data_IF_735819413166
#
_entry.id   IF_735819413166
#
_cell.length_a   1.000
_cell.length_b   1.000
_cell.length_c   1.000
_cell.angle_alpha   90.00
_cell.angle_beta   90.00
_cell.angle_gamma   90.00
#
_symmetry.space_group_name_H-M   'P 1'
#
loop_
_entity.id
_entity.type
_entity.pdbx_description
1 polymer ?
#
# COMPACT_ATOMS: atom_id res chain seq x y z
N UNK A 1 -4.89 18.66 17.10
CA UNK A 1 -5.76 18.29 15.76
C UNK A 1 -5.33 17.85 15.20
N UNK A 2 -5.21 16.68 14.68
CA UNK A 2 -4.75 16.21 13.39
C UNK A 2 -4.94 17.34 12.30
N UNK A 3 -3.07 17.43 11.61
CA UNK A 3 -3.33 18.19 10.35
C UNK A 3 -4.26 17.64 9.02
N UNK A 4 -5.21 18.53 8.79
CA UNK A 4 -5.76 18.17 7.12
C UNK A 4 -4.59 18.10 6.12
N UNK A 5 -3.48 16.82 6.45
CA UNK A 5 -2.24 16.98 5.68
C UNK A 5 -1.81 14.88 5.58
N UNK A 6 -2.26 14.56 4.13
CA UNK A 6 -1.35 13.44 4.37
C UNK A 6 -0.31 12.99 3.91
N UNK A 7 0.32 12.25 4.45
CA UNK A 7 2.01 12.11 4.06
C UNK A 7 1.82 10.36 3.07
N UNK A 8 1.44 10.62 1.57
CA UNK A 8 1.42 9.47 0.97
C UNK A 8 2.88 8.97 0.23
N UNK A 9 3.83 8.07 0.65
CA UNK A 9 4.86 7.62 0.48
C UNK A 9 4.61 6.24 -0.47
N UNK A 10 5.56 5.95 -1.92
CA UNK A 10 5.71 4.96 -2.33
C UNK A 10 6.42 3.59 -0.92
N UNK A 11 7.13 2.52 -1.99
CA UNK A 11 7.32 1.81 -0.71
C UNK A 11 8.91 1.54 -1.50
N UNK A 12 9.34 0.79 -2.40
CA UNK A 12 10.49 0.20 -2.55
C UNK A 12 11.13 1.75 -3.13
N UNK A 13 12.45 1.96 -2.90
CA UNK A 13 13.30 2.89 -3.12
C UNK A 13 13.17 4.45 -2.70
N UNK A 14 11.67 4.27 -1.65
CA UNK A 14 11.41 5.66 -0.96
C UNK A 14 11.82 5.38 0.48
N UNK A 15 10.75 4.55 1.11
CA UNK A 15 11.13 4.20 2.47
C UNK A 15 11.68 2.93 2.75
N UNK A 16 11.91 2.12 1.77
CA UNK A 16 12.98 1.07 2.32
C UNK A 16 14.31 1.08 0.85
N UNK A 17 15.17 0.59 0.98
CA UNK A 17 15.84 0.21 -0.11
C UNK A 17 15.65 -0.93 -1.03
N UNK A 18 15.50 -1.23 -2.55
CA UNK A 18 14.70 -1.89 -3.61
C UNK A 18 14.59 -2.96 -2.35
N UNK A 19 13.65 -3.81 -2.72
CA UNK A 19 13.43 -5.53 -2.02
C UNK A 19 14.37 -5.75 -0.78
N UNK A 20 14.34 -4.34 -0.17
CA UNK A 20 14.95 -4.53 1.44
C UNK A 20 14.41 -4.12 2.48
N UNK A 21 14.52 -4.53 4.04
CA UNK A 21 13.56 -3.94 5.28
C UNK A 21 13.63 -2.38 5.53
N UNK A 22 13.14 -1.16 5.92
CA UNK A 22 13.34 -0.22 6.72
C UNK A 22 14.14 -0.01 7.62
N UNK A 23 14.83 0.59 7.54
CA UNK A 23 15.71 0.81 8.64
C UNK A 23 15.09 1.56 10.00
N UNK A 24 15.77 1.61 11.10
CA UNK A 24 15.45 1.96 12.29
C UNK A 24 14.98 3.81 12.38
N UNK A 25 16.07 4.17 11.76
CA UNK A 25 15.87 5.50 11.86
C UNK A 25 14.97 6.22 10.68
N UNK A 26 14.62 5.42 9.50
CA UNK A 26 13.10 5.49 8.73
C UNK A 26 12.17 5.66 9.53
N UNK A 27 11.76 4.59 10.81
CA UNK A 27 10.75 4.08 11.00
C UNK A 27 10.63 5.65 12.60
N UNK A 28 11.36 5.78 13.19
CA UNK A 28 11.88 6.59 14.01
C UNK A 28 11.55 8.54 13.53
N UNK A 29 12.06 8.31 12.20
CA UNK A 29 11.19 9.77 11.13
C UNK A 29 9.68 9.74 11.34
N UNK A 30 9.32 8.37 10.78
CA UNK A 30 7.50 8.59 10.62
C UNK A 30 7.09 8.85 11.86
N UNK A 31 7.36 8.12 12.93
CA UNK A 31 6.72 8.55 13.87
C UNK A 31 6.77 9.90 14.93
N UNK A 32 7.72 10.31 14.27
CA UNK A 32 8.06 11.79 14.36
C UNK A 32 7.00 12.69 13.73
N UNK A 33 6.80 12.62 12.32
CA UNK A 33 5.85 12.98 11.68
C UNK A 33 4.79 12.69 11.70
N UNK A 34 4.12 11.51 12.90
CA UNK A 34 3.08 11.32 13.01
C UNK A 34 2.60 11.66 14.15
N UNK A 35 3.57 11.79 15.20
CA UNK A 35 3.48 12.64 16.15
C UNK A 35 3.01 14.06 15.93
N UNK A 36 3.61 14.99 15.06
CA UNK A 36 3.90 16.26 14.67
C UNK A 36 1.76 16.58 14.05
N UNK A 37 1.37 15.52 14.03
CA UNK A 37 -0.66 15.28 13.88
C UNK A 37 0.06 14.98 12.30
N UNK A 38 0.50 14.57 11.35
CA UNK A 38 0.29 14.08 10.08
C UNK A 38 -0.44 12.65 10.09
N UNK A 39 -1.37 12.58 8.94
CA UNK A 39 -1.53 11.21 8.76
C UNK A 39 -0.54 10.37 7.56
N UNK A 40 0.03 9.35 7.96
CA UNK A 40 0.64 9.01 7.24
C UNK A 40 0.20 7.46 6.20
N UNK A 41 0.68 7.53 4.99
CA UNK A 41 -0.18 6.38 3.89
C UNK A 41 1.30 5.56 2.97
N UNK A 42 1.28 4.70 2.81
CA UNK A 42 1.96 4.32 1.86
C UNK A 42 0.98 3.50 0.58
N UNK A 43 1.18 3.53 -0.22
CA UNK A 43 1.00 3.21 -2.14
C UNK A 43 2.41 2.14 -2.50
N UNK A 44 2.06 1.09 -3.10
CA UNK A 44 2.98 0.24 -3.92
C UNK A 44 2.44 -0.46 -4.98
N UNK A 45 2.33 -1.28 -6.28
CA UNK A 45 2.56 -1.81 -7.05
C UNK A 45 2.19 -3.57 -6.57
N UNK A 46 3.09 -3.72 -5.38
CA UNK A 46 3.39 -4.78 -5.18
C UNK A 46 2.23 -5.36 -3.66
N UNK A 47 1.71 -6.60 -3.87
CA UNK A 47 1.04 -7.10 -3.14
C UNK A 47 0.97 -6.75 -1.78
N UNK A 48 0.07 -7.29 -1.09
CA UNK A 48 0.08 -6.71 0.89
C UNK A 48 1.21 -7.58 1.64
N UNK A 49 1.76 -8.95 1.33
CA UNK A 49 2.56 -9.56 1.47
C UNK A 49 3.96 -8.95 1.87
N UNK A 50 4.27 -8.61 0.72
CA UNK A 50 5.72 -7.66 0.04
C UNK A 50 5.43 -6.51 0.77
N UNK A 51 4.32 -5.67 0.98
CA UNK A 51 4.90 -4.49 1.73
C UNK A 51 4.89 -4.93 3.51
N UNK A 52 4.22 -6.03 3.69
CA UNK A 52 4.34 -6.39 5.40
C UNK A 52 5.66 -7.15 5.97
N UNK A 53 6.53 -7.51 4.61
CA UNK A 53 8.24 -8.14 4.79
C UNK A 53 8.48 -6.99 4.80
N UNK A 54 8.59 -5.91 4.25
CA UNK A 54 9.64 -4.89 3.65
C UNK A 54 9.41 -3.80 4.95
N UNK A 55 8.14 -3.16 5.69
CA UNK A 55 7.55 -2.64 6.54
C UNK A 55 7.57 -2.66 8.00
N UNK A 56 7.37 -4.40 8.06
CA UNK A 56 7.51 -5.22 9.11
C UNK A 56 5.96 -5.55 9.35
N UNK A 57 5.37 -6.52 10.30
CA UNK A 57 4.42 -7.11 10.72
C UNK A 57 3.23 -6.16 11.24
N UNK A 58 3.57 -4.91 11.98
CA UNK A 58 2.93 -4.14 12.17
C UNK A 58 2.72 -2.93 11.02
N UNK A 59 2.97 -2.90 10.45
CA UNK A 59 2.31 -1.95 8.92
C UNK A 59 0.95 -1.25 9.06
N UNK A 60 0.22 -2.23 9.41
CA UNK A 60 -1.38 -2.12 9.45
C UNK A 60 -1.27 -0.70 10.72
N UNK A 61 -0.77 -0.97 11.95
CA UNK A 61 -0.68 0.04 12.82
C UNK A 61 -0.21 0.83 12.69
N UNK A 62 1.53 1.04 11.61
CA UNK A 62 2.38 2.14 11.75
C UNK A 62 1.65 3.48 10.70
N UNK A 63 1.04 2.98 10.01
CA UNK A 63 0.05 3.77 8.92
C UNK A 63 -1.37 4.09 9.05
N UNK A 64 -1.83 4.74 8.74
CA UNK A 64 -3.18 5.43 8.98
C UNK A 64 -3.91 5.02 7.62
N UNK A 65 -3.20 4.94 6.68
CA UNK A 65 -3.85 4.14 5.05
C UNK A 65 -2.80 3.31 4.51
N UNK A 66 -2.97 2.43 3.99
CA UNK A 66 -2.28 1.52 3.40
C UNK A 66 -3.03 0.89 1.56
N UNK A 67 -1.97 0.84 0.62
CA UNK A 67 -2.46 0.72 -0.46
C UNK A 67 -1.44 -0.27 -1.09
N UNK A 68 -1.98 -1.62 -1.12
CA UNK A 68 -1.44 -2.51 -1.97
C UNK A 68 -2.03 -2.27 -3.23
N UNK A 69 -1.03 -3.29 -4.08
CA UNK A 69 -2.15 -3.05 -5.58
C UNK A 69 -1.86 -1.91 -6.84
N UNK A 70 -1.37 -0.79 -6.11
CA UNK A 70 -1.79 0.57 -6.63
C UNK A 70 -3.33 0.78 -6.02
N UNK A 71 -3.64 0.43 -4.58
CA UNK A 71 -4.93 0.39 -4.11
C UNK A 71 -5.79 -0.14 -4.61
N UNK A 72 -5.76 -1.54 -5.42
CA UNK A 72 -6.66 -2.14 -5.71
C UNK A 72 -7.11 -3.41 -4.46
N UNK A 73 -5.88 -3.07 -3.29
CA UNK A 73 -6.27 -3.51 -2.08
C UNK A 73 -5.98 -2.54 -0.86
N UNK A 74 -6.86 -1.72 -0.08
CA UNK A 74 -7.18 -0.43 0.72
C UNK A 74 -7.47 -0.93 2.20
N UNK A 75 -6.61 -0.51 3.04
CA UNK A 75 -6.59 -0.46 4.32
C UNK A 75 -6.85 1.33 5.17
N UNK A 76 -7.36 1.12 6.14
CA UNK A 76 -7.65 2.55 6.79
C UNK A 76 -7.95 1.87 8.12
N UNK A 77 -6.58 2.79 8.94
CA UNK A 77 -6.60 2.12 10.75
C UNK A 77 -6.73 0.63 10.69
N UNK A 78 -6.33 -0.39 9.98
CA UNK A 78 -6.10 -1.36 10.21
C UNK A 78 -7.14 -2.33 9.30
N UNK A 79 -8.34 -1.47 8.86
CA UNK A 79 -9.45 -2.31 8.30
C UNK A 79 -9.99 -2.05 6.71
N UNK A 80 -9.90 -3.10 6.16
CA UNK A 80 -9.90 -3.25 4.60
C UNK A 80 -11.30 -2.40 4.23
N UNK A 81 -11.13 -1.43 3.71
CA UNK A 81 -12.41 -0.59 3.15
C UNK A 81 -12.18 -0.57 1.99
N UNK A 82 -11.43 -0.97 0.91
CA UNK A 82 -11.61 -1.36 -0.55
C UNK A 82 -11.14 -2.53 -0.85
N UNK A 83 -11.33 -3.06 -2.06
CA UNK A 83 -11.22 -4.06 -2.73
C UNK A 83 -11.84 -4.32 -4.14
N UNK A 84 -10.67 -4.73 -5.29
CA UNK A 84 -10.71 -4.46 -6.56
C UNK A 84 -9.93 -5.97 -7.36
N UNK A 85 -10.66 -5.94 -8.54
CA UNK A 85 -9.93 -6.93 -9.35
C UNK A 85 -10.15 -6.55 -10.78
N UNK A 86 -9.43 -7.08 -11.58
CA UNK A 86 -9.85 -7.06 -12.77
C UNK A 86 -11.13 -7.72 -13.50
N UNK A 87 -11.54 -8.93 -13.07
CA UNK A 87 -12.42 -9.26 -13.07
C UNK A 87 -13.74 -8.85 -12.70
N UNK A 88 -13.71 -8.43 -11.63
CA UNK A 88 -14.94 -7.77 -11.18
C UNK A 88 -15.38 -6.26 -11.56
N UNK A 89 -14.53 -6.03 -12.17
CA UNK A 89 -14.15 -4.05 -12.97
C UNK A 89 -14.96 -4.65 -14.76
N UNK A 90 -13.66 -6.06 -15.19
CA UNK A 90 -14.44 -5.97 -16.55
C UNK A 90 -15.91 -7.15 -16.59
N UNK A 91 -15.56 -7.73 -15.96
CA UNK A 91 -16.48 -8.66 -16.32
C UNK A 91 -16.07 -10.08 -16.66
N UNK A 92 -16.38 -11.57 -16.83
CA UNK A 92 -16.10 -12.45 -17.56
C UNK A 92 -15.43 -12.54 -19.15
N UNK A 93 -16.94 -11.86 -19.91
CA UNK A 93 -16.59 -12.16 -20.89
C UNK A 93 -15.45 -11.15 -21.57
N UNK A 94 -15.27 -10.15 -21.34
CA UNK A 94 -14.35 -9.09 -21.71
C UNK A 94 -12.71 -9.65 -21.22
N UNK A 95 -12.94 -10.35 -20.25
CA UNK A 95 -11.41 -11.11 -19.55
C UNK A 95 -11.00 -12.26 -20.32
N UNK A 96 -12.05 -12.66 -20.79
CA UNK A 96 -12.25 -14.47 -21.38
C UNK A 96 -11.58 -13.77 -22.70
N UNK A 97 -12.35 -13.09 -23.51
CA UNK A 97 -12.10 -12.00 -24.78
C UNK A 97 -10.63 -11.82 -24.96
N UNK A 98 -10.11 -11.33 -23.50
CA UNK A 98 -8.66 -10.63 -23.89
C UNK A 98 -7.21 -12.00 -23.69
N UNK A 99 -8.10 -12.84 -22.92
CA UNK A 99 -6.75 -13.92 -22.39
C UNK A 99 -7.12 -14.85 -23.99
N UNK A 100 -8.22 -15.23 -24.30
CA UNK A 100 -8.04 -15.70 -25.94
C UNK A 100 -7.05 -14.82 -26.76
N UNK A 101 -7.21 -13.94 -27.26
CA UNK A 101 -6.15 -12.57 -27.94
C UNK A 101 -5.71 -12.71 -27.63
N UNK A 102 -4.61 -13.24 -26.48
CA UNK A 102 -2.97 -13.10 -25.85
C UNK A 102 -2.57 -15.01 -26.23
N UNK A 103 -3.63 -15.86 -25.72
CA UNK A 103 -2.73 -17.17 -25.85
C UNK A 103 -3.00 -17.52 -26.94
N UNK A 104 -3.52 -17.27 -28.53
CA UNK A 104 -3.73 -18.18 -29.31
C UNK A 104 -3.06 -17.10 -30.30
#
# INVERSE_FOLDING_TARGET
MAKKVILLFDVDGTLTPARKTATADMFETLKRARACGYTLGIVGGSDFAKQREQLGEKVLEDFDYLFSENGLLSFHKGQEFHRMSLLKYLGNDRVMAFVKKCLH
#
